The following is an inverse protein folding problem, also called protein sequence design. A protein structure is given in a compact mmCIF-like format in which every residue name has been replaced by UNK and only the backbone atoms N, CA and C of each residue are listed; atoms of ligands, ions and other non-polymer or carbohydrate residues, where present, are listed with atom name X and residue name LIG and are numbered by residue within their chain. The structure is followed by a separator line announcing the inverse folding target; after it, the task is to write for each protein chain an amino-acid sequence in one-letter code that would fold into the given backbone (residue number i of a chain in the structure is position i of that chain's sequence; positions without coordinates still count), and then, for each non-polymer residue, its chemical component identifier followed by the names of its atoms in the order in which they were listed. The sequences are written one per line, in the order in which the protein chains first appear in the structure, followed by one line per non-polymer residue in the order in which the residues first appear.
data_IF_939400222855
#
_entry.id   IF_939400222855
#
_cell.length_a   1.000
_cell.length_b   1.000
_cell.length_c   1.000
_cell.angle_alpha   90.00
_cell.angle_beta   90.00
_cell.angle_gamma   90.00
#
_symmetry.space_group_name_H-M   'P 1'
#
loop_
_entity.id
_entity.type
_entity.pdbx_description
1 polymer ?
#
# COMPACT_ATOMS: atom_id res chain seq x y z
N UNK A 1 -41.54 -38.83 0.06
CA UNK A 1 -40.02 -38.65 0.01
C UNK A 1 -40.05 -36.98 -0.60
N UNK A 2 -40.96 -36.02 -0.81
CA UNK A 2 -40.93 -34.76 -1.12
C UNK A 2 -40.67 -33.45 0.12
N UNK A 3 -40.61 -33.79 1.56
CA UNK A 3 -39.89 -33.34 2.48
C UNK A 3 -38.45 -33.12 2.64
N UNK A 4 -37.86 -34.08 1.95
CA UNK A 4 -36.32 -33.52 2.10
C UNK A 4 -35.59 -33.10 1.31
N UNK A 5 -36.10 -32.43 0.58
CA UNK A 5 -35.64 -31.70 -1.08
C UNK A 5 -36.12 -30.20 -0.57
N UNK A 6 -37.06 -29.61 0.62
CA UNK A 6 -36.95 -28.61 0.59
C UNK A 6 -36.35 -28.07 2.09
N UNK A 7 -35.85 -28.45 2.82
CA UNK A 7 -34.63 -28.58 3.99
C UNK A 7 -33.50 -28.53 3.38
N UNK A 8 -32.68 -28.65 2.22
CA UNK A 8 -31.98 -28.72 1.66
C UNK A 8 -31.88 -27.43 1.32
N UNK A 9 -32.99 -26.78 0.21
CA UNK A 9 -33.04 -25.62 -0.17
C UNK A 9 -33.09 -24.49 0.51
N UNK A 10 -33.51 -24.82 2.00
CA UNK A 10 -33.40 -23.43 2.98
C UNK A 10 -31.98 -23.78 3.53
N UNK A 11 -31.36 -24.83 3.85
CA UNK A 11 -29.97 -24.97 4.20
C UNK A 11 -29.04 -23.91 3.11
N UNK A 12 -29.00 -24.35 1.77
CA UNK A 12 -28.98 -23.62 0.40
C UNK A 12 -28.34 -21.93 0.20
N UNK A 13 -30.04 -21.14 0.55
CA UNK A 13 -30.24 -20.02 0.68
C UNK A 13 -29.68 -19.92 1.96
N UNK A 14 -29.56 -20.33 3.01
CA UNK A 14 -28.84 -19.78 4.50
C UNK A 14 -27.60 -19.70 4.23
N UNK A 15 -27.19 -20.59 3.70
CA UNK A 15 -25.72 -20.43 3.14
C UNK A 15 -25.17 -19.80 2.26
N UNK A 16 -25.89 -19.43 1.33
CA UNK A 16 -25.70 -18.00 0.47
C UNK A 16 -25.54 -16.36 1.35
N UNK A 17 -26.85 -17.14 2.27
CA UNK A 17 -27.16 -15.30 2.75
C UNK A 17 -26.44 -14.92 3.88
N UNK A 18 -25.60 -16.26 4.85
CA UNK A 18 -24.54 -16.07 5.81
C UNK A 18 -23.28 -16.10 5.30
N UNK A 19 -23.07 -17.10 3.74
CA UNK A 19 -21.82 -16.59 3.09
C UNK A 19 -21.60 -15.58 2.37
N UNK A 20 -22.48 -14.69 2.17
CA UNK A 20 -22.62 -13.47 0.79
C UNK A 20 -22.99 -12.19 2.15
N UNK A 21 -23.07 -12.62 3.60
CA UNK A 21 -22.75 -11.42 5.01
C UNK A 21 -21.28 -11.59 5.12
N UNK A 22 -20.78 -12.73 5.77
CA UNK A 22 -19.46 -13.04 5.80
C UNK A 22 -18.63 -12.94 4.85
N UNK A 23 -18.86 -13.09 3.83
CA UNK A 23 -17.71 -11.96 2.69
C UNK A 23 -17.71 -10.38 2.60
N UNK A 24 -19.17 -10.04 2.80
CA UNK A 24 -19.29 -8.45 2.97
C UNK A 24 -18.74 -8.24 4.10
N UNK A 25 -19.00 -8.90 5.31
CA UNK A 25 -18.74 -8.50 6.49
C UNK A 25 -16.97 -8.63 6.57
N UNK A 26 -16.11 -9.48 6.10
CA UNK A 26 -14.60 -9.68 5.66
C UNK A 26 -14.76 -8.44 4.75
N UNK A 27 -15.09 -8.11 3.48
CA UNK A 27 -14.72 -6.98 2.56
C UNK A 27 -14.42 -5.59 3.14
N UNK A 28 -15.35 -5.17 4.24
CA UNK A 28 -16.14 -4.35 4.92
C UNK A 28 -14.75 -4.22 6.25
N UNK A 29 -14.24 -5.29 6.67
CA UNK A 29 -13.03 -5.02 7.69
C UNK A 29 -12.00 -4.82 6.74
N UNK A 30 -11.52 -5.44 6.19
CA UNK A 30 -10.39 -5.17 4.72
C UNK A 30 -10.41 -3.97 4.80
N UNK A 31 -11.42 -3.41 4.31
CA UNK A 31 -11.84 -1.58 3.57
C UNK A 31 -11.35 -0.74 4.99
N UNK A 32 -11.83 -1.20 6.14
CA UNK A 32 -11.66 -0.37 7.22
C UNK A 32 -10.22 -0.66 7.93
N UNK A 33 -9.86 -1.62 7.89
CA UNK A 33 -8.05 -2.63 8.04
C UNK A 33 -7.23 -1.15 7.14
N UNK A 34 -7.70 -1.19 5.57
CA UNK A 34 -6.53 -0.47 4.91
C UNK A 34 -7.18 1.21 5.04
N UNK A 35 -8.09 1.59 5.25
CA UNK A 35 -8.24 2.69 5.28
C UNK A 35 -7.41 3.36 6.56
N UNK A 36 -7.38 2.46 7.82
CA UNK A 36 -6.78 2.96 8.78
C UNK A 36 -4.74 2.57 9.03
N UNK A 37 -4.31 2.38 7.77
CA UNK A 37 -3.04 1.96 7.00
C UNK A 37 -3.13 3.33 6.75
N UNK A 38 -3.49 3.66 5.35
CA UNK A 38 -3.52 4.63 4.54
C UNK A 38 -3.80 5.96 5.01
N UNK A 39 -4.44 5.82 5.74
CA UNK A 39 -4.75 7.27 6.53
C UNK A 39 -3.65 8.34 7.11
N UNK A 40 -2.57 7.89 8.03
CA UNK A 40 -1.10 8.15 8.53
C UNK A 40 -0.92 9.21 6.95
N UNK A 41 -0.86 8.97 5.87
CA UNK A 41 -0.09 8.83 4.72
C UNK A 41 -0.92 10.01 4.51
N UNK A 42 -2.23 9.60 3.91
CA UNK A 42 -3.17 10.77 3.17
C UNK A 42 -2.55 12.19 3.89
N UNK A 43 -3.08 12.07 5.38
CA UNK A 43 -2.73 13.31 6.18
C UNK A 43 -1.49 14.07 6.17
N UNK A 44 -0.52 13.65 5.57
CA UNK A 44 0.65 14.13 4.82
C UNK A 44 0.60 14.15 3.82
N UNK A 45 -0.50 14.49 3.10
CA UNK A 45 -0.61 15.08 1.84
C UNK A 45 -0.18 13.78 0.94
N UNK A 46 -0.18 12.52 0.88
CA UNK A 46 0.35 11.40 0.47
C UNK A 46 -0.73 10.82 -0.52
N UNK A 47 -0.69 10.90 -1.82
CA UNK A 47 -1.79 9.91 -2.55
C UNK A 47 -0.92 8.69 -2.66
N UNK A 48 -2.13 7.44 -2.51
CA UNK A 48 -1.73 6.02 -1.56
C UNK A 48 -2.27 5.07 -3.28
N UNK A 49 -2.08 4.64 -3.92
CA UNK A 49 -2.70 3.67 -5.15
C UNK A 49 -2.31 2.51 -4.65
N UNK A 50 -3.73 1.51 -4.84
CA UNK A 50 -3.46 0.24 -5.14
C UNK A 50 -3.04 -0.41 -6.35
N UNK A 51 -2.27 -1.73 -6.34
CA UNK A 51 -1.85 -2.21 -7.77
C UNK A 51 -3.58 -2.35 -8.39
N UNK A 52 -3.48 -2.17 -9.80
CA UNK A 52 -4.84 -1.99 -10.41
C UNK A 52 -5.28 -0.41 -11.32
N UNK A 53 -4.68 0.70 -10.21
CA UNK A 53 -4.64 2.28 -11.18
C UNK A 53 -5.86 2.61 -10.79
N UNK A 54 -7.45 1.89 -10.42
CA UNK A 54 -8.74 2.59 -9.88
C UNK A 54 -9.37 1.96 -9.05
N UNK A 55 -10.89 2.20 -8.44
CA UNK A 55 -11.67 1.85 -8.17
C UNK A 55 -11.97 0.40 -8.02
N UNK A 56 -11.81 0.14 -8.96
CA UNK A 56 -12.20 -1.86 -9.24
C UNK A 56 -11.20 -2.73 -8.92
N UNK A 57 -10.20 -2.12 -8.24
CA UNK A 57 -9.18 -2.91 -7.16
C UNK A 57 -9.47 -3.08 -5.68
N UNK A 58 -10.39 -2.33 -5.49
CA UNK A 58 -11.10 -2.50 -4.06
C UNK A 58 -11.89 -4.07 -3.70
N UNK A 59 -12.45 -4.02 -4.97
CA UNK A 59 -13.71 -5.21 -4.75
C UNK A 59 -13.21 -6.49 -5.43
N UNK A 60 -12.38 -6.55 -5.94
CA UNK A 60 -11.74 -7.81 -6.29
C UNK A 60 -10.31 -8.67 -5.98
N UNK A 61 -10.74 -8.77 -4.92
CA UNK A 61 -9.17 -9.65 -4.64
C UNK A 61 -8.32 -9.32 -4.48
N UNK A 62 -7.74 -8.43 -3.54
CA UNK A 62 -6.17 -7.58 -3.19
C UNK A 62 -5.39 -7.88 -3.72
N UNK A 63 -4.81 -6.89 -4.77
CA UNK A 63 -3.43 -6.46 -4.86
C UNK A 63 -3.30 -5.31 -3.79
N UNK A 64 -2.01 -5.01 -3.21
CA UNK A 64 -1.63 -4.24 -2.32
C UNK A 64 -1.39 -3.20 -2.20
N UNK A 65 -1.16 -1.95 -1.13
CA UNK A 65 -0.51 -0.81 -1.34
C UNK A 65 0.71 -1.32 -2.56
N UNK A 66 0.90 -0.31 -4.34
CA UNK A 66 1.49 -0.71 -4.78
C UNK A 66 2.22 0.72 -5.52
N UNK A 67 1.66 1.99 -5.16
CA UNK A 67 2.09 3.72 -5.45
C UNK A 67 1.87 3.95 -4.22
N UNK A 68 3.09 5.02 -4.00
CA UNK A 68 2.52 5.82 -2.77
C UNK A 68 3.36 7.27 -3.15
N UNK A 69 2.99 8.12 -3.39
CA UNK A 69 3.54 9.74 -3.94
C UNK A 69 3.17 10.40 -3.10
N UNK A 70 4.42 11.49 -2.12
CA UNK A 70 4.44 12.83 -1.62
C UNK A 70 4.54 13.41 -2.60
N UNK A 71 3.32 14.37 -2.34
CA UNK A 71 3.54 15.51 -3.40
C UNK A 71 3.77 17.24 -2.34
N UNK A 72 3.24 16.64 -1.15
CA UNK A 72 3.67 17.57 -0.05
C UNK A 72 4.61 17.50 0.76
N UNK A 73 5.37 18.71 1.07
CA UNK A 73 6.81 18.81 1.66
C UNK A 73 7.35 17.81 2.69
N UNK A 74 7.43 16.24 2.73
CA UNK A 74 7.62 15.60 3.22
C UNK A 74 9.29 15.82 3.70
N UNK A 75 9.92 15.62 5.14
CA UNK A 75 11.32 15.64 5.58
C UNK A 75 11.79 14.39 5.49
N UNK A 76 12.62 14.17 6.14
CA UNK A 76 13.30 13.20 6.66
C UNK A 76 13.28 12.43 7.61
N UNK A 77 12.26 13.35 8.58
CA UNK A 77 12.03 12.74 10.06
C UNK A 77 10.81 12.10 9.88
N UNK A 78 9.40 12.83 8.62
CA UNK A 78 8.16 12.28 8.41
C UNK A 78 8.57 10.79 7.53
N UNK A 79 10.01 10.98 7.27
CA UNK A 79 9.84 9.73 5.99
C UNK A 79 10.30 8.64 6.72
N UNK A 80 11.24 8.78 7.72
CA UNK A 80 11.25 7.41 9.19
C UNK A 80 10.44 7.14 9.90
N UNK A 81 9.55 7.86 10.23
CA UNK A 81 8.19 7.43 11.09
C UNK A 81 7.48 7.03 10.12
N UNK A 82 7.63 6.77 8.64
CA UNK A 82 6.38 6.57 7.66
C UNK A 82 6.98 5.14 7.11
N UNK A 83 8.15 4.90 7.05
CA UNK A 83 9.09 3.38 6.68
C UNK A 83 8.23 2.45 7.40
N UNK A 84 8.31 2.46 8.83
CA UNK A 84 7.60 1.47 9.84
C UNK A 84 6.34 1.29 9.20
N UNK A 85 5.05 1.84 8.09
CA UNK A 85 4.20 1.95 8.27
C UNK A 85 4.30 1.19 6.97
N UNK A 86 4.97 1.47 5.74
CA UNK A 86 5.54 0.95 4.49
C UNK A 86 6.38 -0.16 4.33
N UNK A 87 6.61 -1.17 5.40
CA UNK A 87 7.19 -2.61 5.73
C UNK A 87 6.16 -2.95 5.43
N UNK A 88 4.88 -2.83 5.72
CA UNK A 88 3.72 -3.60 6.12
C UNK A 88 3.01 -3.57 4.81
N UNK A 89 3.29 -3.35 3.28
CA UNK A 89 3.13 -3.07 2.39
C UNK A 89 3.85 -4.20 1.25
N UNK A 90 3.72 -5.01 1.25
CA UNK A 90 4.80 -6.36 0.71
C UNK A 90 4.46 -6.01 -0.84
N UNK A 91 3.62 -5.36 -1.29
CA UNK A 91 3.60 -5.48 -2.67
C UNK A 91 3.82 -3.39 -3.19
N UNK A 92 4.53 -2.72 -2.33
CA UNK A 92 4.96 -1.68 -2.65
C UNK A 92 5.94 -1.86 -3.38
N UNK A 93 5.53 -1.07 -5.51
CA UNK A 93 6.60 -1.08 -6.09
C UNK A 93 7.32 0.11 -6.24
N UNK A 94 6.49 1.20 -6.36
CA UNK A 94 6.57 3.02 -6.66
C UNK A 94 6.69 3.87 -5.11
N UNK A 95 7.55 4.53 -5.29
CA UNK A 95 7.60 5.45 -4.17
C UNK A 95 7.97 6.69 -5.10
N UNK A 96 7.21 7.94 -4.68
CA UNK A 96 7.25 9.08 -5.65
C UNK A 96 7.88 10.13 -4.31
N UNK A 97 8.65 10.77 -4.02
CA UNK A 97 9.19 11.63 -2.82
C UNK A 97 9.40 12.89 -3.68
N UNK A 98 8.44 13.81 -3.85
CA UNK A 98 8.76 15.59 -4.31
C UNK A 98 9.05 16.21 -3.12
N UNK A 99 9.71 17.40 -2.87
CA UNK A 99 10.23 18.16 -1.98
C UNK A 99 11.83 18.66 -1.89
N UNK A 100 12.34 19.86 -1.24
CA UNK A 100 13.50 19.83 -0.87
C UNK A 100 14.15 19.70 0.17
N UNK A 101 12.73 18.91 1.25
CA UNK A 101 13.03 18.47 2.36
C UNK A 101 13.80 17.24 2.63
N UNK A 102 14.03 16.50 1.99
CA UNK A 102 14.46 15.01 1.30
C UNK A 102 15.63 15.28 1.33
N UNK A 103 16.58 14.45 1.52
CA UNK A 103 18.16 14.63 2.02
C UNK A 103 18.64 12.75 1.55
N UNK A 104 19.86 12.79 1.35
CA UNK A 104 20.30 12.07 1.72
C UNK A 104 20.24 10.89 2.98
N UNK A 105 20.23 11.69 4.47
CA UNK A 105 19.67 11.00 5.26
C UNK A 105 18.06 10.68 5.68
N UNK A 106 16.96 11.33 4.83
CA UNK A 106 16.10 10.26 4.52
C UNK A 106 16.02 9.50 3.41
N UNK A 107 16.40 9.33 2.47
CA UNK A 107 17.13 8.15 1.90
C UNK A 107 17.41 7.24 2.84
N UNK A 108 18.44 7.16 2.95
CA UNK A 108 18.76 6.24 4.39
C UNK A 108 18.10 5.32 4.80
N UNK A 109 16.61 5.94 5.38
CA UNK A 109 15.65 5.32 6.07
C UNK A 109 15.49 4.32 5.51
N UNK A 110 15.15 4.16 3.46
CA UNK A 110 14.32 3.93 2.66
C UNK A 110 15.10 1.93 2.47
N UNK A 111 16.21 2.10 2.95
CA UNK A 111 17.14 0.45 2.95
C UNK A 111 16.12 -0.94 3.38
N UNK A 112 15.10 -0.28 4.29
CA UNK A 112 14.35 -1.45 4.85
C UNK A 112 13.45 -1.91 3.93
N UNK A 113 13.33 -0.94 2.67
CA UNK A 113 12.17 -1.35 2.12
C UNK A 113 12.42 -1.72 0.60
N UNK A 114 13.04 -3.08 1.05
CA UNK A 114 13.57 -4.09 0.08
C UNK A 114 13.11 -4.41 -1.00
N UNK A 115 11.25 -4.30 -1.34
CA UNK A 115 10.37 -4.99 -1.90
C UNK A 115 10.39 -3.14 -3.25
N UNK A 116 11.22 -2.25 -2.93
CA UNK A 116 10.70 -1.37 -3.87
C UNK A 116 11.30 -1.18 -5.18
N UNK A 117 10.72 -1.27 -6.35
CA UNK A 117 11.12 -1.54 -7.52
C UNK A 117 11.79 0.13 -8.58
N UNK A 118 11.13 0.97 -7.78
CA UNK A 118 10.94 2.49 -8.76
C UNK A 118 11.26 3.55 -7.37
N UNK A 119 11.75 4.45 -7.63
CA UNK A 119 11.77 5.58 -6.66
C UNK A 119 12.10 6.55 -7.67
N UNK A 120 11.52 7.96 -7.29
CA UNK A 120 10.94 9.05 -8.18
C UNK A 120 11.23 10.04 -6.96
N UNK A 121 12.73 10.81 -7.64
CA UNK A 121 12.69 12.22 -6.62
C UNK A 121 12.60 13.60 -7.39
N UNK A 122 12.17 13.88 -6.82
CA UNK A 122 11.36 15.30 -7.90
C UNK A 122 11.71 16.12 -6.84
N UNK A 123 12.58 17.22 -7.65
CA UNK A 123 13.05 18.39 -6.44
C UNK A 123 13.52 18.37 -4.52
N UNK A 124 14.38 17.35 -4.63
CA UNK A 124 15.08 16.84 -3.68
C UNK A 124 16.34 17.38 -3.41
N UNK A 125 16.66 16.84 -2.10
CA UNK A 125 18.24 17.69 -2.17
C UNK A 125 18.94 15.99 -1.90
N UNK A 126 18.73 15.35 -2.43
CA UNK A 126 19.39 14.27 -2.29
C UNK A 126 20.33 14.06 -3.62
N UNK A 127 21.63 13.76 -2.83
CA UNK A 127 23.00 13.73 -4.08
C UNK A 127 22.96 12.48 -4.69
N UNK A 128 23.87 12.29 -5.65
CA UNK A 128 24.18 11.23 -6.63
C UNK A 128 24.89 9.95 -5.75
N UNK A 129 25.26 10.34 -4.83
CA UNK A 129 26.34 9.56 -3.47
C UNK A 129 25.30 9.08 -2.36
N UNK A 130 24.01 9.59 -2.65
CA UNK A 130 22.34 9.06 -1.87
C UNK A 130 22.16 8.48 -3.29
N UNK A 131 22.06 8.38 -4.30
CA UNK A 131 21.46 7.38 -4.84
C UNK A 131 22.13 6.55 -4.91
N UNK A 132 23.24 6.56 -5.13
CA UNK A 132 24.38 5.44 -5.47
C UNK A 132 24.26 4.42 -3.84
N UNK A 133 24.23 4.81 -2.72
CA UNK A 133 24.64 4.45 -1.71
C UNK A 133 22.92 3.56 -1.76
N UNK A 134 22.10 4.09 -1.99
CA UNK A 134 20.19 3.63 -1.58
C UNK A 134 20.15 2.23 -2.58
N UNK A 135 21.11 2.50 -4.00
CA UNK A 135 20.71 1.29 -4.99
C UNK A 135 22.04 0.28 -4.77
N UNK A 136 22.89 0.47 -3.75
CA UNK A 136 23.62 -0.65 -3.23
C UNK A 136 22.77 -1.58 -2.36
N UNK A 137 21.92 -0.87 -1.57
CA UNK A 137 21.45 -1.22 0.03
C UNK A 137 19.45 -1.75 -0.72
N UNK A 138 19.23 -1.77 -2.13
CA UNK A 138 18.23 -2.12 -2.53
C UNK A 138 18.39 -3.15 -3.65
N UNK A 139 18.11 -4.28 -3.51
CA UNK A 139 18.82 -5.38 -4.56
C UNK A 139 17.51 -5.62 -5.78
N UNK A 140 16.55 -5.36 -5.62
CA UNK A 140 15.38 -5.16 -6.64
C UNK A 140 14.95 -3.68 -7.40
N UNK A 141 15.56 -2.34 -6.68
CA UNK A 141 15.62 -1.19 -7.27
C UNK A 141 15.85 -1.29 -9.03
N UNK A 142 14.89 -0.81 -9.59
CA UNK A 142 15.64 -0.95 -11.21
C UNK A 142 15.42 0.30 -11.69
N UNK A 143 15.06 1.79 -11.39
CA UNK A 143 14.47 2.88 -11.50
C UNK A 143 14.45 3.85 -10.18
N UNK A 144 15.84 4.98 -10.06
CA UNK A 144 16.15 5.92 -9.28
C UNK A 144 16.15 6.89 -9.76
#
# INVERSE_FOLDING_TARGET
MRKLRLLTIKCFVAFLIVGCVCQIVVVVEQVRAWRKAVAPFETLGARVSATGGDDMGRLAGRKGVSRIIFRENVGDAELAGLVKRMERFPNLDTLVLEGPKVTDAGLAHLKSLKQLGKILLYNTRVTDQGKADLQRELPNLREL
#
